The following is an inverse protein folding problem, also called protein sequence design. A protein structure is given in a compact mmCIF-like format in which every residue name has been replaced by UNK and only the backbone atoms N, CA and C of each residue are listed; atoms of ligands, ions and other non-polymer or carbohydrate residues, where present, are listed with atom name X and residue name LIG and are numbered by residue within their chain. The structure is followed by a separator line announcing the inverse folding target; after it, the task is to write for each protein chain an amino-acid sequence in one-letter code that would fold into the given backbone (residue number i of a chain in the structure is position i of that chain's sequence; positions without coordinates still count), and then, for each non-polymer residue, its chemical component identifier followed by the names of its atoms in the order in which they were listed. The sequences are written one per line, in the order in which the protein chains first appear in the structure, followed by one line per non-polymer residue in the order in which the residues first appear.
data_IF_449900590209
#
_entry.id   IF_449900590209
#
_cell.length_a   1.000
_cell.length_b   1.000
_cell.length_c   1.000
_cell.angle_alpha   90.00
_cell.angle_beta   90.00
_cell.angle_gamma   90.00
#
_symmetry.space_group_name_H-M   'P 1'
#
loop_
_entity.id
_entity.type
_entity.pdbx_description
1 polymer ?
#
# COMPACT_ATOMS: atom_id res chain seq x y z
N UNK A 1 -0.14 -65.36 -36.33
CA UNK A 1 -1.02 -65.18 -35.20
C UNK A 1 -0.15 -63.75 -34.53
N UNK A 2 -1.14 -63.28 -33.62
CA UNK A 2 -1.53 -61.69 -33.88
C UNK A 2 -0.50 -60.86 -33.16
N UNK A 3 -0.59 -59.92 -33.42
CA UNK A 3 0.15 -58.52 -33.05
C UNK A 3 -1.09 -57.56 -32.78
N UNK A 4 -1.02 -56.67 -31.56
CA UNK A 4 -2.21 -55.57 -31.58
C UNK A 4 -1.45 -54.02 -31.63
N UNK A 5 -2.28 -53.11 -32.07
CA UNK A 5 -2.22 -51.56 -31.60
C UNK A 5 -1.15 -51.00 -31.96
N UNK A 6 -1.37 -50.20 -32.76
CA UNK A 6 -0.84 -48.13 -32.01
C UNK A 6 -1.18 -47.14 -32.80
N UNK A 7 -2.00 -46.24 -32.50
CA UNK A 7 -2.48 -44.69 -32.57
C UNK A 7 -1.36 -43.84 -33.28
N UNK A 8 -1.47 -42.69 -33.20
CA UNK A 8 -2.13 -41.91 -34.16
C UNK A 8 -1.45 -41.05 -35.31
N UNK A 9 -1.52 -40.28 -35.97
CA UNK A 9 -0.86 -39.36 -36.93
C UNK A 9 -0.44 -38.09 -36.23
N UNK A 10 1.17 -37.54 -36.88
CA UNK A 10 1.09 -36.20 -36.27
C UNK A 10 1.11 -34.83 -38.02
N UNK A 11 0.91 -34.17 -38.09
CA UNK A 11 1.50 -33.05 -39.21
C UNK A 11 1.21 -33.18 -40.40
N UNK A 12 0.40 -31.93 -40.59
CA UNK A 12 0.65 -30.64 -41.73
C UNK A 12 0.59 -30.85 -43.16
N UNK A 13 -0.07 -29.47 -43.69
CA UNK A 13 -0.71 -28.78 -45.16
C UNK A 13 -1.96 -29.09 -45.27
N UNK A 14 -2.59 -28.47 -46.09
CA UNK A 14 -2.22 -27.67 -46.90
C UNK A 14 -2.71 -26.38 -47.57
N UNK A 15 -2.60 -25.29 -48.50
CA UNK A 15 -3.25 -24.36 -48.84
C UNK A 15 -4.43 -23.24 -48.24
N UNK A 16 -4.00 -21.95 -48.66
CA UNK A 16 -3.31 -20.97 -49.29
C UNK A 16 -5.28 -20.84 -50.25
N UNK A 17 -5.21 -19.31 -49.74
CA UNK A 17 -6.20 -18.68 -50.82
C UNK A 17 -6.17 -16.81 -50.33
N UNK A 18 -5.55 -15.70 -51.42
CA UNK A 18 -5.84 -14.09 -51.40
C UNK A 18 -6.92 -14.51 -52.29
N UNK A 19 -7.69 -13.08 -52.17
CA UNK A 19 -7.37 -11.75 -52.64
C UNK A 19 -7.88 -10.60 -51.78
N UNK A 20 -6.56 -9.42 -52.09
CA UNK A 20 -6.74 -7.93 -52.37
C UNK A 20 -7.75 -7.20 -51.61
N UNK A 21 -7.07 -6.43 -50.98
CA UNK A 21 -7.94 -4.89 -50.56
C UNK A 21 -7.03 -3.90 -51.16
N UNK A 22 -6.94 -2.48 -51.87
CA UNK A 22 -5.99 -1.68 -52.32
C UNK A 22 -6.14 -0.46 -51.32
N UNK A 23 -5.28 0.73 -50.72
CA UNK A 23 -5.16 1.70 -50.01
C UNK A 23 -5.90 2.90 -50.84
N UNK A 24 -6.38 3.61 -50.29
CA UNK A 24 -6.90 5.19 -50.25
C UNK A 24 -5.86 5.66 -50.02
N UNK A 25 -5.55 7.01 -50.86
CA UNK A 25 -4.42 7.97 -50.51
C UNK A 25 -5.33 9.48 -50.30
N UNK A 26 -4.52 10.33 -49.54
CA UNK A 26 -4.95 11.64 -48.94
C UNK A 26 -5.22 12.72 -50.06
N UNK A 27 -6.03 13.82 -50.06
CA UNK A 27 -5.62 15.04 -50.40
C UNK A 27 -7.40 15.99 -49.88
N UNK A 28 -7.49 17.05 -49.65
CA UNK A 28 -6.80 17.94 -49.25
C UNK A 28 -7.21 19.31 -48.69
N UNK A 29 -6.52 20.33 -47.98
CA UNK A 29 -7.11 21.27 -47.30
C UNK A 29 -7.15 22.71 -48.64
N UNK A 30 -8.30 23.15 -47.66
CA UNK A 30 -7.52 25.02 -47.35
C UNK A 30 -8.34 25.41 -45.95
N UNK A 31 -7.44 26.22 -44.85
CA UNK A 31 -6.92 27.37 -45.00
C UNK A 31 -7.94 28.51 -44.92
N UNK A 32 -7.58 29.62 -44.01
CA UNK A 32 -8.27 30.53 -42.92
C UNK A 32 -7.38 30.97 -41.66
N UNK A 33 -6.95 32.10 -41.65
CA UNK A 33 -6.37 32.65 -40.57
C UNK A 33 -6.99 34.17 -40.26
N UNK A 34 -6.66 34.48 -38.98
CA UNK A 34 -5.10 34.55 -38.14
C UNK A 34 -5.08 35.32 -36.77
N UNK A 35 -4.29 34.89 -36.40
CA UNK A 35 -3.57 36.11 -34.99
C UNK A 35 -4.41 35.73 -33.67
N UNK A 36 -3.50 35.40 -32.53
CA UNK A 36 -2.58 35.53 -32.20
C UNK A 36 -1.95 36.16 -30.93
N UNK A 37 -1.60 35.50 -29.87
CA UNK A 37 -0.53 35.68 -28.91
C UNK A 37 0.51 35.16 -28.31
N UNK A 38 1.57 35.36 -28.07
CA UNK A 38 2.89 34.60 -27.46
C UNK A 38 3.14 34.80 -26.19
N UNK A 39 4.05 33.78 -25.93
CA UNK A 39 4.87 34.12 -24.91
C UNK A 39 4.84 32.74 -23.60
N UNK A 40 5.33 31.46 -24.02
CA UNK A 40 6.46 30.91 -22.95
C UNK A 40 6.44 29.42 -23.26
N UNK A 41 7.78 29.36 -23.49
CA UNK A 41 8.46 27.96 -24.15
C UNK A 41 8.68 26.87 -22.07
N UNK A 42 8.08 25.95 -21.75
CA UNK A 42 8.78 25.30 -21.10
C UNK A 42 10.17 24.45 -21.77
N UNK A 43 11.31 24.27 -20.46
CA UNK A 43 12.21 23.59 -20.38
C UNK A 43 11.87 22.01 -20.18
N UNK A 44 12.39 21.31 -20.81
CA UNK A 44 12.39 19.81 -20.64
C UNK A 44 12.88 19.51 -19.14
N UNK A 45 12.14 18.61 -18.21
CA UNK A 45 13.19 18.19 -17.75
C UNK A 45 12.03 17.71 -16.11
N UNK A 46 10.71 17.65 -16.10
CA UNK A 46 9.93 16.72 -15.12
C UNK A 46 8.97 15.65 -15.60
N UNK A 47 9.52 14.75 -15.48
CA UNK A 47 8.88 13.09 -15.78
C UNK A 47 7.36 13.29 -14.49
N UNK A 48 6.52 13.26 -15.60
CA UNK A 48 5.24 13.34 -14.15
C UNK A 48 5.26 11.33 -14.41
N UNK A 49 5.41 10.82 -12.88
CA UNK A 49 4.82 9.70 -12.91
C UNK A 49 3.47 9.40 -13.08
N UNK A 50 3.36 8.76 -13.81
CA UNK A 50 1.66 8.34 -13.93
C UNK A 50 1.14 7.91 -12.57
N UNK A 51 0.05 8.40 -12.59
CA UNK A 51 -0.77 7.66 -11.18
C UNK A 51 -1.18 6.15 -11.93
N UNK A 52 -0.70 5.46 -10.97
CA UNK A 52 -1.27 3.86 -11.69
C UNK A 52 -2.26 3.65 -11.36
N UNK A 53 -3.20 3.20 -12.46
CA UNK A 53 -4.69 3.13 -12.62
C UNK A 53 -4.96 1.61 -11.21
N UNK A 54 -5.30 2.12 -9.76
CA UNK A 54 -6.09 1.12 -9.10
C UNK A 54 -7.25 1.08 -9.39
N UNK A 55 -7.94 -0.34 -9.59
CA UNK A 55 -8.60 -0.76 -9.92
C UNK A 55 -9.89 -1.40 -8.71
N UNK A 56 -10.17 0.16 -7.88
CA UNK A 56 -11.00 -0.43 -6.49
C UNK A 56 -12.91 -0.59 -7.06
N UNK A 57 -12.87 -1.89 -7.08
CA UNK A 57 -14.17 -2.59 -6.87
C UNK A 57 -14.86 -2.87 -5.81
N UNK A 58 -15.56 -2.06 -5.27
CA UNK A 58 -16.78 -2.49 -4.23
C UNK A 58 -17.40 -3.02 -3.82
N UNK A 59 -17.89 -4.46 -4.90
CA UNK A 59 -18.66 -5.45 -4.86
C UNK A 59 -18.57 -6.09 -6.28
N UNK A 60 -17.87 -7.32 -6.03
CA UNK A 60 -18.13 -8.57 -6.53
C UNK A 60 -17.56 -9.50 -6.03
N UNK A 61 -17.05 -9.89 -5.06
CA UNK A 61 -16.65 -10.96 -4.42
C UNK A 61 -17.54 -12.08 -4.22
N UNK A 62 -17.91 -13.09 -4.79
CA UNK A 62 -19.08 -13.71 -4.90
C UNK A 62 -18.84 -14.98 -3.72
N UNK A 63 -18.18 -14.81 -2.42
CA UNK A 63 -18.38 -15.46 -1.12
C UNK A 63 -18.42 -14.37 -0.21
N UNK A 64 -19.18 -14.60 0.94
CA UNK A 64 -19.12 -13.69 1.91
C UNK A 64 -17.95 -13.24 3.02
N UNK A 65 -17.53 -11.87 2.22
CA UNK A 65 -16.34 -10.91 2.96
C UNK A 65 -16.78 -10.98 4.26
N UNK A 66 -15.79 -11.79 5.26
CA UNK A 66 -15.80 -11.90 6.41
C UNK A 66 -15.42 -10.06 6.69
N UNK A 67 -15.99 -9.24 7.53
CA UNK A 67 -15.33 -8.04 8.63
C UNK A 67 -14.74 -8.97 9.87
N UNK A 68 -13.40 -8.52 9.81
CA UNK A 68 -12.69 -8.92 11.05
C UNK A 68 -13.48 -9.14 12.66
N UNK A 69 -13.47 -10.73 12.40
CA UNK A 69 -13.92 -11.13 14.36
C UNK A 69 -12.25 -11.78 14.75
N UNK A 70 -12.65 -11.02 15.73
CA UNK A 70 -10.62 -11.48 16.86
C UNK A 70 -11.40 -11.99 18.19
N UNK A 71 -11.34 -13.92 17.71
CA UNK A 71 -11.80 -14.44 18.77
C UNK A 71 -10.89 -15.58 19.01
N UNK A 72 -10.11 -15.89 19.62
CA UNK A 72 -9.39 -17.28 20.55
C UNK A 72 -7.96 -17.72 20.00
N UNK A 73 -7.50 -17.35 21.43
CA UNK A 73 -6.32 -18.43 21.65
C UNK A 73 -4.91 -17.90 21.82
N UNK A 74 -3.92 -18.80 22.25
CA UNK A 74 -2.61 -18.89 22.92
C UNK A 74 -1.61 -20.28 22.97
N UNK A 75 -0.26 -20.37 22.51
CA UNK A 75 0.42 -20.94 23.16
C UNK A 75 1.61 -21.23 22.73
N UNK A 76 2.66 -21.18 23.42
CA UNK A 76 4.14 -21.36 22.91
C UNK A 76 4.34 -22.66 21.75
N UNK A 77 5.55 -23.10 21.22
CA UNK A 77 6.92 -22.47 21.35
C UNK A 77 7.68 -23.84 20.30
N UNK A 78 8.57 -23.30 19.84
CA UNK A 78 10.22 -22.53 19.73
C UNK A 78 11.05 -23.46 19.14
N UNK A 79 12.40 -22.49 18.86
CA UNK A 79 13.88 -22.89 18.65
C UNK A 79 14.74 -23.40 17.67
N UNK A 80 15.30 -22.36 17.34
CA UNK A 80 16.80 -22.17 16.44
C UNK A 80 17.26 -22.38 14.81
N UNK A 81 17.94 -21.94 14.17
CA UNK A 81 18.42 -20.51 14.40
C UNK A 81 18.48 -19.78 13.46
N UNK A 82 19.16 -18.25 13.18
CA UNK A 82 19.32 -17.25 12.34
C UNK A 82 20.60 -17.62 11.38
N UNK A 83 20.75 -16.70 10.29
CA UNK A 83 21.98 -15.56 10.20
C UNK A 83 21.69 -14.90 8.73
N UNK A 84 21.11 -13.67 8.82
CA UNK A 84 21.67 -12.33 8.03
C UNK A 84 21.37 -10.81 7.99
N UNK A 85 20.23 -10.53 9.10
CA UNK A 85 19.80 -9.72 9.78
C UNK A 85 20.83 -8.76 10.93
N UNK A 86 21.70 -8.44 11.17
CA UNK A 86 22.57 -7.94 11.92
C UNK A 86 22.71 -6.77 12.17
N UNK A 87 21.80 -6.22 13.12
CA UNK A 87 22.00 -5.31 13.88
C UNK A 87 20.21 -4.58 14.50
N UNK A 88 19.58 -4.62 15.34
CA UNK A 88 18.29 -3.63 15.83
C UNK A 88 18.77 -3.39 17.01
N UNK A 89 19.78 -3.36 17.51
CA UNK A 89 20.68 -2.85 19.32
C UNK A 89 20.45 -1.76 19.33
N UNK A 90 19.40 -0.71 19.84
CA UNK A 90 19.70 0.93 19.86
C UNK A 90 18.81 1.22 21.28
N UNK A 91 19.91 0.74 22.41
CA UNK A 91 19.60 0.60 24.22
C UNK A 91 19.96 2.34 24.14
N UNK A 92 18.94 3.58 25.29
CA UNK A 92 19.33 4.88 25.21
C UNK A 92 18.39 5.11 26.02
N UNK A 93 18.24 5.41 27.09
CA UNK A 93 18.09 5.78 28.62
C UNK A 93 18.85 7.32 28.75
N UNK A 94 18.15 8.47 28.87
CA UNK A 94 17.77 9.94 29.55
C UNK A 94 17.00 10.32 30.20
N UNK A 95 17.22 11.30 30.93
CA UNK A 95 15.87 11.51 31.73
C UNK A 95 15.27 13.21 30.75
N UNK A 96 14.05 13.63 31.62
CA UNK A 96 12.97 14.51 31.43
C UNK A 96 13.74 16.08 31.30
N UNK A 97 13.00 17.06 30.68
CA UNK A 97 12.79 18.25 30.48
C UNK A 97 12.64 19.04 29.31
N UNK A 98 11.28 19.19 28.96
CA UNK A 98 10.48 18.99 27.50
C UNK A 98 11.16 18.32 26.84
N UNK A 99 9.88 17.66 26.10
CA UNK A 99 10.07 16.08 25.39
C UNK A 99 9.64 17.03 24.00
N UNK A 100 11.10 17.16 23.46
CA UNK A 100 11.05 16.94 21.79
C UNK A 100 10.36 16.07 21.33
N UNK A 101 9.74 16.56 20.67
CA UNK A 101 9.07 15.12 19.69
C UNK A 101 10.11 14.48 19.15
N UNK A 102 9.74 12.45 19.12
CA UNK A 102 10.86 11.23 18.31
C UNK A 102 10.63 11.79 16.76
N UNK A 103 11.97 11.38 16.43
CA UNK A 103 12.58 12.09 15.35
C UNK A 103 11.61 11.14 13.77
N UNK A 104 11.04 12.03 12.97
CA UNK A 104 9.49 11.48 11.88
C UNK A 104 10.67 11.50 10.87
N UNK A 105 11.49 12.50 10.23
CA UNK A 105 12.25 12.82 9.41
C UNK A 105 11.59 13.28 8.11
N UNK A 106 11.56 13.01 7.15
CA UNK A 106 10.48 13.82 5.82
C UNK A 106 9.50 12.57 5.23
N UNK A 107 8.12 12.44 6.35
CA UNK A 107 7.23 11.54 6.10
C UNK A 107 6.88 11.43 4.67
N UNK A 108 6.92 12.82 3.96
CA UNK A 108 6.81 12.39 2.85
C UNK A 108 7.79 11.55 1.76
N UNK A 109 8.64 12.08 1.19
CA UNK A 109 9.94 11.43 0.30
C UNK A 109 10.90 10.25 1.63
N UNK A 110 10.64 9.96 2.84
CA UNK A 110 11.79 9.16 3.26
C UNK A 110 11.09 7.43 3.17
N UNK A 111 10.08 7.38 2.79
CA UNK A 111 9.80 6.13 1.89
C UNK A 111 8.25 6.70 1.13
N UNK A 112 8.01 5.66 -0.20
CA UNK A 112 6.94 5.77 -0.23
C UNK A 112 6.50 4.53 -0.82
N UNK A 113 4.97 4.06 -1.49
CA UNK A 113 4.56 2.41 -2.96
C UNK A 113 5.60 2.75 -3.51
N UNK A 114 5.66 1.35 -3.91
CA UNK A 114 6.09 0.89 -4.91
C UNK A 114 5.13 1.14 -6.62
N UNK A 115 5.10 0.01 -7.10
CA UNK A 115 4.08 0.19 -8.61
C UNK A 115 2.55 -0.61 -8.10
N UNK A 116 2.77 -0.85 -6.48
CA UNK A 116 1.51 -1.53 -6.04
C UNK A 116 0.36 -1.07 -5.24
N UNK A 117 -0.87 -1.59 -5.39
CA UNK A 117 -1.95 -1.24 -4.63
C UNK A 117 -1.66 -1.15 -3.21
N UNK A 118 -0.98 -1.37 -2.34
CA UNK A 118 -0.95 -1.29 -0.53
C UNK A 118 -0.81 0.59 -0.26
N UNK A 119 -1.71 1.08 -1.03
CA UNK A 119 -1.63 2.41 -0.71
C UNK A 119 -2.24 2.77 0.68
N UNK A 120 -3.35 2.27 0.88
CA UNK A 120 -4.23 1.96 2.44
C UNK A 120 -2.87 1.88 3.45
N UNK A 121 -2.09 0.96 3.60
CA UNK A 121 -1.37 0.60 4.49
C UNK A 121 0.07 1.55 4.15
N UNK A 122 0.66 1.80 3.16
CA UNK A 122 1.39 2.90 3.37
C UNK A 122 1.17 4.41 4.17
N UNK A 123 -0.26 4.71 3.87
CA UNK A 123 -0.52 5.52 4.64
C UNK A 123 -0.92 5.56 5.94
N UNK A 124 -1.28 4.50 6.72
CA UNK A 124 -1.43 3.99 7.84
C UNK A 124 -0.03 3.84 8.38
N UNK A 125 0.85 3.53 7.45
CA UNK A 125 2.71 3.73 8.10
C UNK A 125 2.96 4.95 8.39
N UNK A 126 2.86 6.12 7.38
CA UNK A 126 3.29 7.15 7.44
C UNK A 126 2.20 8.22 8.44
N UNK A 127 1.24 7.92 8.72
CA UNK A 127 0.56 8.44 9.97
C UNK A 127 1.08 7.74 11.30
N UNK A 128 1.66 6.58 11.41
CA UNK A 128 1.99 6.80 12.83
C UNK A 128 3.58 6.61 12.93
N UNK A 129 4.44 7.29 11.46
CA UNK A 129 5.59 7.68 11.82
C UNK A 129 5.45 9.00 11.72
N UNK A 130 4.46 9.90 11.77
CA UNK A 130 4.06 11.18 11.91
C UNK A 130 4.27 11.46 13.69
N UNK A 131 3.05 10.54 13.70
CA UNK A 131 1.89 10.62 15.41
C UNK A 131 3.20 10.16 16.01
N UNK A 132 4.54 9.28 16.10
CA UNK A 132 4.90 8.31 17.28
C UNK A 132 6.86 8.39 16.69
N UNK A 133 7.19 9.19 15.65
CA UNK A 133 8.53 8.98 15.42
C UNK A 133 9.06 7.67 14.18
N UNK A 134 9.80 7.91 14.19
CA UNK A 134 10.30 7.18 12.62
C UNK A 134 10.99 5.39 12.39
N UNK A 135 10.32 5.27 13.84
CA UNK A 135 11.96 3.79 14.27
C UNK A 135 10.58 2.62 14.51
N UNK A 136 11.00 1.20 14.38
CA UNK A 136 10.56 0.27 15.23
C UNK A 136 9.72 0.72 16.57
N UNK A 137 10.40 0.71 17.34
CA UNK A 137 9.92 1.15 18.95
C UNK A 137 9.67 2.37 19.49
N UNK A 138 9.10 2.85 17.77
CA UNK A 138 8.08 4.42 17.83
C UNK A 138 7.08 3.44 17.98
N UNK A 139 6.94 2.94 16.14
CA UNK A 139 5.95 2.71 15.86
C UNK A 139 5.26 1.51 16.95
N UNK A 140 5.70 0.64 17.40
CA UNK A 140 4.77 -0.77 18.30
C UNK A 140 4.92 -0.38 19.74
N UNK A 141 4.30 -1.21 20.80
CA UNK A 141 4.85 -1.08 21.78
C UNK A 141 5.83 -1.65 22.50
N UNK A 142 6.34 -2.42 21.87
CA UNK A 142 7.42 -3.47 22.48
C UNK A 142 7.95 -4.45 20.74
N UNK A 143 9.32 -4.47 20.22
CA UNK A 143 9.31 -4.97 18.96
C UNK A 143 11.06 -5.79 19.94
N UNK A 144 10.46 -7.70 20.00
CA UNK A 144 11.97 -7.83 20.44
C UNK A 144 12.74 -9.04 19.11
N UNK A 145 13.65 -9.02 18.76
CA UNK A 145 14.43 -10.12 18.03
C UNK A 145 14.27 -11.30 18.88
N UNK A 146 13.28 -12.42 18.18
CA UNK A 146 13.81 -13.81 18.58
C UNK A 146 14.46 -14.54 18.07
N UNK A 147 14.76 -15.90 18.33
CA UNK A 147 15.52 -16.14 17.27
C UNK A 147 15.40 -16.96 16.23
N UNK A 148 14.10 -16.88 15.96
CA UNK A 148 13.67 -17.25 14.23
C UNK A 148 12.96 -16.03 13.93
N UNK A 149 12.48 -15.13 14.31
CA UNK A 149 12.28 -13.60 13.73
C UNK A 149 12.20 -12.77 14.61
N UNK A 150 10.82 -11.91 15.20
CA UNK A 150 10.82 -10.93 15.63
C UNK A 150 9.55 -11.38 15.86
N UNK A 151 9.33 -10.85 17.38
CA UNK A 151 7.79 -11.24 18.32
C UNK A 151 7.65 -9.21 18.78
N UNK A 152 6.67 -8.57 18.21
CA UNK A 152 6.17 -7.40 18.58
C UNK A 152 5.15 -6.98 19.29
N UNK A 153 4.83 -6.55 20.05
CA UNK A 153 3.55 -6.04 20.37
C UNK A 153 3.26 -4.89 20.19
N UNK A 154 1.87 -4.71 19.40
CA UNK A 154 1.33 -3.51 19.16
C UNK A 154 0.59 -2.40 19.96
N UNK A 155 0.27 -1.34 19.67
CA UNK A 155 -0.36 -0.15 20.87
C UNK A 155 -1.77 -0.84 21.34
N UNK A 156 -2.55 -1.74 20.86
CA UNK A 156 -3.41 -1.77 21.05
C UNK A 156 -3.64 -3.26 21.83
N UNK A 157 -2.38 -3.62 22.34
CA UNK A 157 -2.04 -4.93 22.96
C UNK A 157 -2.21 -6.17 22.63
N UNK A 158 -2.45 -6.16 21.31
CA UNK A 158 -2.25 -7.40 20.24
C UNK A 158 -0.72 -8.04 20.07
N UNK A 159 -0.47 -8.93 19.95
CA UNK A 159 0.98 -9.71 19.24
C UNK A 159 1.17 -10.05 18.45
N UNK A 160 2.40 -10.21 17.49
CA UNK A 160 2.62 -10.19 16.40
C UNK A 160 3.83 -11.27 15.72
N UNK A 161 4.03 -12.37 15.75
CA UNK A 161 5.37 -13.16 15.82
C UNK A 161 5.55 -13.37 13.95
N UNK A 162 6.31 -12.41 13.56
CA UNK A 162 7.68 -12.41 12.39
C UNK A 162 8.76 -13.76 12.51
N UNK A 163 8.71 -14.67 11.30
CA UNK A 163 10.02 -15.17 10.42
C UNK A 163 10.71 -14.09 10.07
N UNK A 164 12.29 -14.46 10.22
CA UNK A 164 12.58 -13.43 9.11
C UNK A 164 12.67 -14.09 7.28
N UNK A 165 12.01 -14.82 7.14
CA UNK A 165 11.69 -15.03 5.97
C UNK A 165 10.39 -14.44 5.36
N UNK A 166 9.40 -14.16 6.26
CA UNK A 166 8.54 -13.36 6.08
C UNK A 166 8.95 -11.70 6.38
N UNK A 167 9.93 -11.73 7.02
CA UNK A 167 10.53 -10.28 6.98
C UNK A 167 11.12 -9.74 5.70
N UNK A 168 11.87 -10.92 4.90
CA UNK A 168 12.33 -10.99 3.48
C UNK A 168 11.42 -10.84 2.86
N UNK A 169 10.39 -11.30 2.46
CA UNK A 169 9.17 -11.59 1.70
C UNK A 169 8.38 -10.26 1.84
N UNK A 170 8.07 -9.97 2.82
CA UNK A 170 7.09 -8.56 2.76
C UNK A 170 7.92 -7.58 2.41
N UNK A 171 9.52 -7.11 2.47
CA UNK A 171 10.17 -6.66 1.91
C UNK A 171 11.05 -6.55 0.66
N UNK A 172 10.28 -7.89 -0.09
CA UNK A 172 10.71 -8.00 -1.22
C UNK A 172 9.29 -7.66 -2.24
N UNK A 173 8.06 -7.73 -1.23
CA UNK A 173 6.67 -7.14 -1.95
C UNK A 173 5.95 -5.95 -1.94
N UNK A 174 6.69 -5.40 -0.68
CA UNK A 174 6.34 -3.79 -0.51
C UNK A 174 6.86 -2.96 -1.46
N UNK A 175 8.09 -3.07 -2.28
CA UNK A 175 8.55 -2.61 -3.45
C UNK A 175 8.66 -0.90 -3.01
N UNK A 176 8.68 -0.57 -1.63
CA UNK A 176 9.07 0.54 -1.60
C UNK A 176 10.03 1.45 -1.60
N UNK A 177 9.91 2.67 -2.46
CA UNK A 177 10.98 3.40 -2.62
C UNK A 177 11.54 4.94 -1.58
N UNK A 178 11.93 6.13 -1.73
CA UNK A 178 12.49 6.79 -0.79
C UNK A 178 14.09 6.52 -0.36
N UNK A 179 14.19 7.84 0.39
CA UNK A 179 15.69 7.59 0.80
C UNK A 179 16.17 7.93 2.20
N UNK A 180 15.28 7.05 3.31
CA UNK A 180 15.36 7.64 4.46
C UNK A 180 15.27 6.19 5.00
N UNK A 181 16.63 5.28 5.34
CA UNK A 181 16.90 3.51 5.27
C UNK A 181 16.34 3.53 6.61
N UNK A 182 16.09 4.25 7.51
CA UNK A 182 15.55 4.07 9.05
C UNK A 182 14.15 3.74 8.67
N UNK A 183 13.76 5.04 7.96
CA UNK A 183 12.31 4.75 7.72
C UNK A 183 11.74 3.35 6.81
N UNK A 184 12.31 3.52 5.83
CA UNK A 184 12.01 2.43 5.43
C UNK A 184 12.20 0.95 5.75
N UNK A 185 13.11 0.94 6.31
CA UNK A 185 13.58 -0.37 7.41
C UNK A 185 12.09 -0.56 8.47
N UNK A 186 12.15 0.47 9.36
CA UNK A 186 10.34 0.57 10.25
C UNK A 186 9.11 0.08 9.12
N UNK A 187 8.80 1.01 7.81
CA UNK A 187 7.99 0.25 7.17
C UNK A 187 7.89 -0.75 6.72
N UNK A 188 8.59 -1.81 5.94
CA UNK A 188 8.64 -2.94 5.51
C UNK A 188 8.65 -3.76 7.34
N UNK A 189 9.08 -3.52 7.92
CA UNK A 189 8.68 -4.01 9.56
C UNK A 189 6.72 -4.20 10.23
N UNK A 190 6.29 -3.13 9.70
CA UNK A 190 5.11 -2.74 9.65
C UNK A 190 4.16 -3.14 8.59
N UNK A 191 4.78 -3.22 7.49
CA UNK A 191 3.91 -4.27 6.23
C UNK A 191 4.24 -5.44 6.34
N UNK A 192 4.85 -6.26 6.86
CA UNK A 192 5.35 -7.63 7.36
C UNK A 192 4.28 -7.71 8.98
N UNK A 193 3.72 -6.73 9.59
CA UNK A 193 2.61 -6.93 10.90
C UNK A 193 1.55 -7.07 10.44
N UNK A 194 1.43 -5.83 9.06
CA UNK A 194 -0.09 -6.03 8.50
C UNK A 194 -0.55 -7.06 7.85
N UNK A 195 0.79 -7.99 6.78
CA UNK A 195 0.37 -9.23 6.35
C UNK A 195 0.32 -9.91 7.25
N UNK A 196 1.32 -10.19 8.20
CA UNK A 196 0.65 -11.67 9.28
C UNK A 196 -0.30 -11.17 10.08
N UNK A 197 -0.83 -10.24 10.34
CA UNK A 197 -2.22 -9.77 10.62
C UNK A 197 -3.22 -10.67 10.10
N UNK A 198 -3.05 -9.66 8.45
CA UNK A 198 -4.39 -10.22 7.43
C UNK A 198 -4.11 -12.28 7.47
N UNK A 199 -2.95 -12.88 7.45
CA UNK A 199 -3.13 -13.98 7.30
C UNK A 199 -3.78 -14.81 8.19
N UNK A 200 -3.19 -13.73 9.61
CA UNK A 200 -4.03 -14.74 10.88
C UNK A 200 -5.70 -14.74 11.08
N UNK A 201 -6.19 -13.32 10.24
CA UNK A 201 -7.32 -13.36 10.47
C UNK A 201 -8.20 -14.06 9.14
N UNK A 202 -7.78 -14.64 7.90
CA UNK A 202 -7.58 -15.79 6.80
C UNK A 202 -8.01 -14.93 5.59
N UNK A 203 -7.99 -13.30 5.49
CA UNK A 203 -7.85 -12.74 4.57
C UNK A 203 -7.92 -12.79 3.79
N UNK A 204 -9.12 -12.57 2.60
CA UNK A 204 -9.46 -13.56 1.01
C UNK A 204 -9.07 -15.20 1.13
N UNK A 205 -9.00 -16.12 2.24
CA UNK A 205 -8.49 -17.25 2.14
C UNK A 205 -6.67 -17.28 2.42
N UNK A 206 -6.31 -16.20 2.79
CA UNK A 206 -4.71 -16.48 3.27
C UNK A 206 -4.37 -17.47 4.12
N UNK A 207 -5.00 -17.99 5.11
CA UNK A 207 -4.81 -18.70 6.22
C UNK A 207 -3.65 -19.85 5.83
N UNK A 208 -2.89 -19.62 6.95
CA UNK A 208 -1.22 -20.64 6.05
C UNK A 208 -0.20 -20.29 5.47
N UNK A 209 -0.84 -19.13 4.08
CA UNK A 209 0.12 -18.32 3.23
C UNK A 209 0.46 -17.30 3.33
N UNK A 210 1.37 -16.56 3.76
CA UNK A 210 2.22 -15.49 3.84
C UNK A 210 2.32 -14.35 2.89
N UNK A 211 2.57 -15.13 1.38
CA UNK A 211 2.51 -14.17 0.19
C UNK A 211 1.00 -14.06 -0.24
N UNK A 212 0.25 -14.67 -0.19
CA UNK A 212 -1.13 -14.47 -0.29
C UNK A 212 -1.62 -13.32 0.88
N UNK A 213 -1.26 -13.47 1.91
CA UNK A 213 -1.96 -12.25 2.62
C UNK A 213 -0.78 -11.04 2.57
N UNK A 214 -0.31 -11.05 1.96
CA UNK A 214 0.89 -9.63 1.44
C UNK A 214 -0.16 -9.28 0.24
N UNK A 215 -0.53 -9.75 -1.24
CA UNK A 215 -1.41 -10.14 -2.25
C UNK A 215 -2.77 -9.22 -1.55
N UNK A 216 -2.99 -9.39 -0.53
CA UNK A 216 -4.69 -9.17 -0.16
C UNK A 216 -4.12 -7.63 0.76
N UNK A 217 -3.08 -7.37 0.88
CA UNK A 217 -2.86 -5.61 1.16
C UNK A 217 -3.20 -4.88 0.17
N UNK A 218 -2.71 -5.30 -1.53
CA UNK A 218 -2.94 -4.41 -2.73
C UNK A 218 -4.02 -4.07 -3.13
N UNK A 219 -5.30 -4.74 -2.84
CA UNK A 219 -6.43 -5.09 -3.61
C UNK A 219 -7.57 -4.33 -3.03
N UNK A 220 -6.99 -2.81 -2.68
CA UNK A 220 -7.72 -1.61 -2.56
C UNK A 220 -8.15 -1.55 -0.74
N UNK A 221 -7.28 -2.16 -0.06
CA UNK A 221 -8.26 -2.35 1.37
C UNK A 221 -8.52 -0.91 1.80
N UNK A 222 -9.63 -0.99 3.16
CA UNK A 222 -10.13 0.35 3.53
C UNK A 222 -8.94 0.39 4.37
N UNK A 223 -8.87 1.77 4.47
CA UNK A 223 -8.17 2.59 5.38
C UNK A 223 -8.28 2.18 7.09
N UNK A 224 -9.08 2.14 7.45
CA UNK A 224 -9.68 1.34 8.65
C UNK A 224 -8.89 0.62 8.92
N UNK A 225 -9.05 -0.62 8.35
CA UNK A 225 -8.58 -2.33 8.98
C UNK A 225 -6.96 -2.41 8.44
N UNK A 226 -6.48 -1.18 7.58
CA UNK A 226 -4.92 -1.36 7.25
C UNK A 226 -4.38 -0.85 9.55
N UNK A 227 -5.11 0.44 9.33
CA UNK A 227 -4.65 0.64 10.83
C UNK A 227 -4.89 -0.31 12.07
N UNK A 228 -5.95 -1.30 12.13
CA UNK A 228 -6.49 -2.19 13.33
C UNK A 228 -5.32 -3.41 12.45
N UNK A 229 -5.02 -3.83 11.45
CA UNK A 229 -3.44 -4.39 11.14
C UNK A 229 -2.40 -4.33 12.09
N UNK A 230 -2.23 -2.91 11.66
CA UNK A 230 -1.39 -2.37 12.51
C UNK A 230 -1.83 -2.52 13.81
N UNK A 231 -2.36 -2.50 14.83
CA UNK A 231 -2.75 -2.32 15.96
C UNK A 231 -2.96 -1.12 16.53
N UNK A 232 -3.40 -0.43 15.56
CA UNK A 232 -4.47 1.48 16.37
C UNK A 232 -5.97 1.26 16.46
N UNK A 233 -6.17 0.24 16.53
CA UNK A 233 -7.92 0.27 16.63
C UNK A 233 -8.33 0.99 17.88
N UNK A 234 -7.38 1.23 19.01
CA UNK A 234 -8.07 2.10 19.88
C UNK A 234 -7.45 3.73 19.85
N UNK A 235 -6.64 3.76 18.58
CA UNK A 235 -6.23 5.55 18.64
C UNK A 235 -7.03 5.73 17.52
N UNK A 236 -7.74 5.12 16.28
CA UNK A 236 -8.76 5.76 15.58
C UNK A 236 -10.05 6.19 15.54
N UNK A 237 -10.65 7.19 15.05
CA UNK A 237 -11.94 7.73 14.86
C UNK A 237 -12.18 7.73 13.55
N UNK A 238 -13.41 7.54 12.79
CA UNK A 238 -14.09 8.57 11.20
C UNK A 238 -14.16 10.28 12.02
N UNK A 239 -13.67 10.76 10.95
CA UNK A 239 -12.95 12.38 10.56
C UNK A 239 -14.05 12.79 9.56
N UNK A 240 -13.53 13.61 9.48
CA UNK A 240 -14.06 14.48 8.12
C UNK A 240 -12.80 15.14 7.25
N UNK A 241 -13.19 15.81 6.30
CA UNK A 241 -12.00 16.70 5.73
C UNK A 241 -11.86 17.81 6.29
N UNK A 242 -12.71 18.95 7.37
CA UNK A 242 -12.86 19.63 7.71
C UNK A 242 -11.51 19.55 9.25
N UNK A 243 -11.47 18.46 9.31
CA UNK A 243 -10.75 18.06 10.68
C UNK A 243 -8.99 17.95 10.28
N UNK A 244 -8.75 17.25 8.98
CA UNK A 244 -7.57 17.11 8.27
C UNK A 244 -7.22 18.81 8.10
N UNK A 245 -8.43 19.71 7.50
CA UNK A 245 -7.97 20.89 7.04
C UNK A 245 -7.32 21.46 8.06
N UNK A 246 -8.07 21.56 9.31
CA UNK A 246 -7.94 22.03 10.80
C UNK A 246 -6.68 21.61 11.11
N UNK A 247 -5.35 20.35 10.41
CA UNK A 247 -4.54 19.97 10.78
C UNK A 247 -4.62 18.65 12.05
N UNK A 248 -5.47 18.03 12.17
CA UNK A 248 -5.59 16.57 12.59
C UNK A 248 -4.78 15.64 11.72
N UNK A 249 -4.28 14.38 12.29
CA UNK A 249 -3.49 14.00 11.73
C UNK A 249 -4.30 12.79 11.00
N UNK A 250 -4.19 12.10 10.00
CA UNK A 250 -5.05 11.23 9.36
C UNK A 250 -4.77 10.69 8.07
N UNK A 251 -6.10 10.04 7.45
CA UNK A 251 -5.86 9.74 6.05
C UNK A 251 -7.06 9.85 5.61
N UNK A 252 -7.19 10.72 4.01
CA UNK A 252 -8.17 10.70 3.37
C UNK A 252 -8.15 9.67 2.13
N UNK A 253 -9.55 9.09 1.86
CA UNK A 253 -9.36 7.73 0.85
C UNK A 253 -10.70 8.85 -0.57
N UNK A 254 -10.22 8.82 -1.88
CA UNK A 254 -11.34 9.89 -2.99
C UNK A 254 -10.12 9.89 -4.16
N UNK A 255 -11.04 9.59 -5.10
CA UNK A 255 -10.32 9.01 -6.89
C UNK A 255 -9.44 10.81 -6.93
N UNK A 256 -8.59 10.03 -7.58
CA UNK A 256 -7.32 11.27 -7.83
C UNK A 256 -7.22 11.61 -9.40
N UNK A 257 -7.60 10.77 -10.16
CA UNK A 257 -7.72 11.51 -11.65
C UNK A 257 -9.17 10.86 -12.32
N UNK A 258 -10.21 10.78 -11.36
CA UNK A 258 -11.57 10.44 -11.76
C UNK A 258 -12.31 9.62 -11.52
N UNK A 259 -13.21 8.80 -12.20
CA UNK A 259 -14.05 7.82 -11.50
C UNK A 259 -13.38 6.61 -11.42
N UNK A 260 -13.56 5.90 -10.44
CA UNK A 260 -12.78 4.49 -9.88
C UNK A 260 -11.22 4.58 -10.10
N UNK A 261 -10.40 5.59 -9.82
CA UNK A 261 -8.93 6.31 -9.41
C UNK A 261 -8.83 6.04 -7.82
N UNK A 262 -9.72 5.68 -6.75
CA UNK A 262 -9.06 6.14 -5.47
C UNK A 262 -8.25 5.92 -5.28
N UNK A 263 -7.71 6.71 -3.96
CA UNK A 263 -6.54 6.13 -3.76
C UNK A 263 -6.41 7.18 -1.82
N UNK A 264 -5.57 6.10 -1.32
CA UNK A 264 -5.81 6.50 0.10
C UNK A 264 -4.59 6.69 0.98
N UNK A 265 -4.58 8.74 0.71
CA UNK A 265 -3.78 9.46 1.18
C UNK A 265 -3.46 10.15 2.77
N UNK A 266 -2.54 10.00 2.69
CA UNK A 266 -1.76 10.33 4.25
C UNK A 266 -2.09 11.76 4.51
N UNK A 267 -2.34 12.58 5.13
CA UNK A 267 -2.88 14.13 5.46
C UNK A 267 -1.99 14.62 6.92
N UNK A 268 -0.77 15.63 6.84
CA UNK A 268 -0.13 15.98 7.42
C UNK A 268 -0.12 17.08 7.63
N UNK A 269 -0.82 18.51 9.08
CA UNK A 269 -1.11 19.53 8.72
C UNK A 269 -1.92 19.76 7.56
N UNK A 270 -2.46 19.05 6.92
CA UNK A 270 -3.66 19.86 6.17
C UNK A 270 -3.10 19.62 5.08
N UNK A 271 -1.69 19.00 4.54
CA UNK A 271 -1.09 18.91 3.39
C UNK A 271 -1.09 17.34 3.09
N UNK A 272 -1.79 16.97 1.56
CA UNK A 272 -1.95 15.43 1.33
C UNK A 272 -0.54 15.30 0.85
N UNK A 273 -0.29 13.71 0.80
CA UNK A 273 1.07 13.19 0.74
C UNK A 273 0.53 12.18 -0.50
N UNK A 274 1.54 12.44 -2.01
CA UNK A 274 1.02 11.89 -2.63
C UNK A 274 2.11 11.45 -3.94
N UNK A 275 2.45 9.72 -3.66
CA UNK A 275 3.40 9.03 -4.02
C UNK A 275 5.02 9.35 -3.79
N UNK A 276 4.78 9.25 -2.38
CA UNK A 276 6.31 10.04 -2.07
C UNK A 276 6.60 11.63 -1.79
N UNK A 277 5.50 12.66 -2.28
CA UNK A 277 5.53 13.86 -2.46
C UNK A 277 4.58 14.67 -1.75
N UNK A 278 5.12 16.08 -1.48
CA UNK A 278 3.61 17.17 -1.04
C UNK A 278 2.81 17.41 -1.56
N UNK A 279 1.84 17.22 -1.78
CA UNK A 279 0.71 17.36 -2.88
C UNK A 279 -0.03 18.97 -2.33
N UNK A 280 -1.04 18.82 -2.79
CA UNK A 280 -1.91 20.52 -1.99
C UNK A 280 -1.91 20.10 -0.47
N UNK A 281 -2.88 21.41 -0.47
CA UNK A 281 -3.72 21.20 0.69
C UNK A 281 -5.00 20.22 0.83
N UNK A 282 -5.34 19.81 1.95
CA UNK A 282 -6.27 18.70 1.56
C UNK A 282 -7.67 19.10 0.97
N UNK A 283 -8.45 18.75 0.24
CA UNK A 283 -10.13 19.00 -0.08
C UNK A 283 -10.90 17.97 -0.26
N UNK A 284 -11.78 18.15 -0.14
CA UNK A 284 -12.97 16.56 -0.35
C UNK A 284 -13.45 16.16 -1.58
N UNK A 285 -14.06 15.80 -2.20
CA UNK A 285 -13.95 14.56 -2.91
C UNK A 285 -15.46 13.48 -2.94
N UNK A 286 -15.06 12.34 -4.33
CA UNK A 286 -15.81 11.29 -3.91
C UNK A 286 -14.73 10.01 -4.33
N UNK A 287 -15.23 8.78 -3.85
CA UNK A 287 -14.87 7.72 -3.87
C UNK A 287 -15.67 7.08 -5.24
N UNK A 288 -15.57 6.72 -6.34
CA UNK A 288 -16.28 5.97 -7.42
C UNK A 288 -16.07 4.34 -7.75
N UNK A 289 -17.08 3.92 -7.60
CA UNK A 289 -17.11 2.32 -8.05
C UNK A 289 -18.05 1.36 -7.98
N UNK A 290 -18.16 0.63 -9.31
CA UNK A 290 -19.63 0.15 -9.81
C UNK A 290 -20.92 0.50 -10.00
N UNK A 291 -20.45 1.72 -10.80
CA UNK A 291 -21.44 2.75 -11.42
C UNK A 291 -21.95 3.76 -9.85
N UNK A 292 -21.42 3.87 -8.72
CA UNK A 292 -21.62 5.03 -7.96
C UNK A 292 -20.60 5.80 -6.86
N UNK A 293 -21.00 6.83 -6.97
CA UNK A 293 -19.95 7.52 -5.95
C UNK A 293 -20.78 8.05 -4.80
N UNK A 294 -19.37 7.94 -3.95
CA UNK A 294 -19.63 8.51 -1.94
C UNK A 294 -18.83 9.15 -1.81
N UNK A 295 -18.91 9.58 -0.45
CA UNK A 295 -18.46 11.40 0.08
C UNK A 295 -17.20 10.16 -0.01
N UNK A 296 -15.89 10.91 0.43
CA UNK A 296 -14.89 10.83 0.48
C UNK A 296 -14.68 9.83 1.95
N UNK A 297 -13.88 9.02 2.32
CA UNK A 297 -13.48 8.84 3.89
C UNK A 297 -12.64 9.30 4.53
N UNK A 298 -12.41 9.32 5.73
CA UNK A 298 -11.83 10.09 6.01
C UNK A 298 -11.38 9.04 7.62
N UNK A 299 -10.40 8.48 8.04
CA UNK A 299 -10.00 8.08 9.25
C UNK A 299 -8.60 8.94 10.11
N UNK A 300 -8.92 9.28 11.44
CA UNK A 300 -8.24 10.31 12.09
C UNK A 300 -7.53 8.89 12.82
N UNK A 301 -5.87 9.60 12.88
CA UNK A 301 -5.31 9.14 14.31
C UNK A 301 -4.63 10.00 15.53
N UNK A 302 -5.39 9.24 16.11
CA UNK A 302 -5.17 10.22 17.94
C UNK A 302 -4.55 10.05 18.41
#
# INVERSE_FOLDING_TARGET
MGSISTEHHPGGAHFAFDPVIEPRRAQEHPAGAARGRAGSSPMPGTQAFGAPGINFSPVNSGGARQAFSYDSFASSDSFIPRNNFSSFAGTGLVRAGVKAGKDTGDVFAGFSQGKNGNCATVSAIKAMIQRYGKKETDLFKEVKETQDGYHITLKDGSEVSLTRQELEEAGRHAGFNGNDPEMKKTAILAYAVSGKKAQEADHEGSKFNFSKALDSLENGEYTKDAFIRLGMKDHIRQGTVNDLENGQLGIIEKDVAGPGTAHSMVVIGGVEEHWGNRGGRVEGGTMSGNGREVPENVILLT
#
